data_IF_317828052109
#
_entry.id   IF_317828052109
#
_cell.length_a   1.000
_cell.length_b   1.000
_cell.length_c   1.000
_cell.angle_alpha   90.00
_cell.angle_beta   90.00
_cell.angle_gamma   90.00
#
_symmetry.space_group_name_H-M   'P 1'
#
loop_
_entity.id
_entity.type
_entity.pdbx_description
1 polymer ?
#
# COMPACT_ATOMS: atom_id res chain seq x y z
N UNK A 1 48.48 -20.28 30.29
CA UNK A 1 47.82 -20.12 29.07
C UNK A 1 46.30 -20.05 29.68
N UNK A 2 45.62 -19.02 29.60
CA UNK A 2 44.09 -18.55 29.49
C UNK A 2 43.52 -18.68 28.33
N UNK A 3 42.46 -19.64 27.50
CA UNK A 3 41.73 -19.59 26.89
C UNK A 3 40.72 -18.03 26.99
N UNK A 4 40.56 -17.26 25.88
CA UNK A 4 40.03 -16.29 26.26
C UNK A 4 38.77 -17.16 25.24
N UNK A 5 37.55 -17.63 25.80
CA UNK A 5 36.48 -17.48 25.40
C UNK A 5 35.41 -16.27 24.81
N UNK A 6 35.37 -15.86 23.83
CA UNK A 6 34.76 -15.32 22.92
C UNK A 6 33.10 -15.66 22.49
N UNK A 7 32.71 -14.64 23.96
CA UNK A 7 31.12 -15.15 23.87
C UNK A 7 30.19 -14.19 22.53
N UNK A 8 30.38 -14.72 21.32
CA UNK A 8 29.65 -14.52 20.81
C UNK A 8 28.10 -14.58 21.30
N UNK A 9 27.98 -12.74 21.40
CA UNK A 9 26.89 -12.08 21.69
C UNK A 9 25.59 -12.25 20.87
N UNK A 10 24.62 -13.57 20.50
CA UNK A 10 23.56 -13.55 19.80
C UNK A 10 22.78 -12.32 20.09
N UNK A 11 23.02 -11.27 19.27
CA UNK A 11 21.70 -10.12 19.30
C UNK A 11 20.46 -10.88 18.53
N UNK A 12 19.71 -11.24 19.79
CA UNK A 12 17.92 -11.44 19.08
C UNK A 12 17.83 -10.52 18.84
N UNK A 13 17.52 -10.48 17.27
CA UNK A 13 16.77 -9.57 16.77
C UNK A 13 15.07 -9.62 16.75
N UNK A 14 14.42 -8.79 17.48
CA UNK A 14 13.60 -8.99 17.79
C UNK A 14 12.35 -8.28 16.77
N UNK A 15 12.16 -9.36 15.69
CA UNK A 15 10.84 -8.61 14.86
C UNK A 15 9.43 -7.85 15.30
N UNK A 16 9.20 -6.77 15.43
CA UNK A 16 7.63 -6.31 15.67
C UNK A 16 6.97 -7.46 14.63
N UNK A 17 5.88 -7.77 15.24
CA UNK A 17 4.41 -8.40 15.17
C UNK A 17 4.12 -7.80 14.07
N UNK A 18 4.38 -6.37 14.15
CA UNK A 18 3.18 -5.65 13.19
C UNK A 18 3.94 -4.23 12.58
N UNK A 19 3.38 -3.72 11.54
CA UNK A 19 3.60 -2.55 11.31
C UNK A 19 5.34 -2.72 10.28
N UNK A 20 5.33 -3.98 9.18
CA UNK A 20 6.37 -3.77 9.11
C UNK A 20 5.96 -4.91 7.55
N UNK A 21 7.46 -4.74 6.95
CA UNK A 21 7.57 -5.93 5.48
C UNK A 21 9.00 -6.28 5.98
N UNK A 22 8.82 -7.67 5.74
CA UNK A 22 9.84 -8.51 5.97
C UNK A 22 9.98 -9.25 4.40
N UNK A 23 11.50 -8.80 4.35
CA UNK A 23 12.33 -9.17 2.77
C UNK A 23 12.55 -10.61 2.80
N UNK A 24 12.36 -11.35 2.51
CA UNK A 24 12.73 -13.08 2.38
C UNK A 24 13.31 -13.54 1.04
N UNK A 25 14.16 -14.34 0.67
CA UNK A 25 14.64 -15.29 -0.16
C UNK A 25 14.83 -16.51 0.28
N UNK A 26 14.32 -17.38 -1.21
CA UNK A 26 14.14 -18.89 -0.91
C UNK A 26 14.79 -19.28 -2.36
N UNK A 27 16.15 -19.92 -1.37
CA UNK A 27 17.49 -20.18 -2.55
C UNK A 27 17.09 -21.42 -2.95
N UNK A 28 16.72 -22.40 -3.00
CA UNK A 28 16.56 -23.45 -3.49
C UNK A 28 15.14 -23.72 -4.78
N UNK A 29 14.12 -21.98 -4.38
CA UNK A 29 13.06 -22.39 -5.21
C UNK A 29 13.82 -20.74 -6.61
N UNK A 30 14.70 -20.68 -6.29
CA UNK A 30 15.46 -18.92 -6.72
C UNK A 30 14.07 -18.03 -6.59
N UNK A 31 13.76 -17.47 -5.78
CA UNK A 31 13.09 -16.66 -5.55
C UNK A 31 13.03 -15.95 -4.20
N UNK A 32 12.60 -14.30 -4.82
CA UNK A 32 12.44 -13.40 -3.58
C UNK A 32 11.23 -12.92 -3.05
N UNK A 33 10.82 -12.40 -1.87
CA UNK A 33 9.68 -12.07 -1.30
C UNK A 33 9.56 -11.30 -0.61
N UNK A 34 8.39 -10.37 -0.26
CA UNK A 34 7.99 -9.76 0.49
C UNK A 34 7.02 -10.53 1.90
N UNK A 35 6.97 -9.87 2.83
CA UNK A 35 5.81 -10.50 3.73
C UNK A 35 5.53 -8.93 4.54
N UNK A 36 4.25 -8.63 4.40
CA UNK A 36 3.78 -7.08 4.92
C UNK A 36 2.52 -8.03 6.00
N UNK A 37 2.94 -7.06 6.89
CA UNK A 37 2.08 -7.02 8.59
C UNK A 37 1.61 -5.62 8.91
N UNK A 38 0.23 -5.06 8.81
CA UNK A 38 -0.16 -3.91 8.82
C UNK A 38 -1.22 -4.30 10.07
N UNK A 39 -1.17 -3.54 11.21
CA UNK A 39 -2.32 -3.01 12.28
C UNK A 39 -2.20 -1.82 12.53
N UNK A 40 -1.81 -1.12 13.63
CA UNK A 40 -2.10 0.35 13.93
C UNK A 40 -1.71 1.27 12.87
N UNK A 41 -0.91 1.23 11.60
CA UNK A 41 -0.65 2.04 10.57
C UNK A 41 -1.84 1.56 9.87
N UNK A 42 -2.07 0.83 9.33
CA UNK A 42 -3.72 0.44 8.14
C UNK A 42 -4.72 0.56 9.13
N UNK A 43 -4.89 0.58 10.49
CA UNK A 43 -6.08 0.80 11.43
C UNK A 43 -6.15 2.60 11.31
N UNK A 44 -5.39 3.43 11.36
CA UNK A 44 -4.92 5.18 11.68
C UNK A 44 -5.72 5.28 10.53
N UNK A 45 -5.06 4.58 8.87
CA UNK A 45 -5.12 5.35 7.46
C UNK A 45 -6.63 5.24 7.04
N UNK A 46 -7.29 4.46 7.31
CA UNK A 46 -8.64 3.58 7.23
C UNK A 46 -10.12 4.20 8.11
N UNK A 47 -8.84 4.66 9.78
CA UNK A 47 -10.02 5.17 10.23
C UNK A 47 -10.11 6.40 9.70
N UNK A 48 -9.29 7.35 9.18
CA UNK A 48 -9.70 9.34 9.10
C UNK A 48 -10.63 9.46 8.68
N UNK A 49 -11.16 8.62 7.27
CA UNK A 49 -12.55 9.22 6.99
C UNK A 49 -13.91 8.01 7.10
N UNK A 50 -14.93 8.37 7.01
CA UNK A 50 -15.82 7.38 7.17
C UNK A 50 -16.33 6.62 5.69
N UNK A 51 -15.19 5.68 5.81
CA UNK A 51 -15.33 4.84 4.90
C UNK A 51 -16.27 3.23 5.10
N UNK A 52 -17.13 3.50 3.64
CA UNK A 52 -18.08 2.07 3.99
C UNK A 52 -16.96 0.65 3.90
N UNK A 53 -17.32 -0.20 4.66
CA UNK A 53 -16.36 -1.46 5.41
C UNK A 53 -15.96 -1.94 3.63
N UNK A 54 -16.61 -2.07 2.23
CA UNK A 54 -15.96 -2.55 1.27
C UNK A 54 -15.01 -1.37 0.68
N UNK A 55 -15.48 -0.26 0.83
CA UNK A 55 -14.48 0.57 0.43
C UNK A 55 -12.83 0.57 1.43
N UNK A 56 -13.27 0.40 2.41
CA UNK A 56 -12.33 0.23 3.43
C UNK A 56 -11.01 -0.68 2.93
N UNK A 57 -11.57 -1.63 2.96
CA UNK A 57 -11.09 -3.12 2.74
C UNK A 57 -10.04 -2.99 0.83
N UNK A 58 -10.90 -2.58 -0.23
CA UNK A 58 -10.18 -1.61 -0.80
C UNK A 58 -8.81 -0.77 -0.48
N UNK A 59 -9.06 -0.16 -0.37
CA UNK A 59 -7.77 1.13 0.34
C UNK A 59 -7.03 -0.10 1.28
N UNK A 60 -7.29 -0.45 2.28
CA UNK A 60 -5.96 -1.27 2.90
C UNK A 60 -5.79 -2.63 1.66
N UNK A 61 -6.23 -3.07 0.73
CA UNK A 61 -5.36 -3.71 0.05
C UNK A 61 -4.65 -2.92 -0.97
N UNK A 62 -4.91 -1.76 -1.33
CA UNK A 62 -4.31 -0.92 -2.13
C UNK A 62 -2.68 -0.53 -1.42
N UNK A 63 -3.11 -0.48 0.07
CA UNK A 63 -1.72 -0.13 0.83
C UNK A 63 -0.83 -0.76 1.37
N UNK A 64 -1.32 -2.14 1.26
CA UNK A 64 -0.68 -3.23 1.32
C UNK A 64 0.28 -3.42 0.34
N UNK A 65 -0.27 -3.81 -0.78
CA UNK A 65 0.34 -3.88 -2.06
C UNK A 65 1.06 -2.96 -2.16
N UNK A 66 1.25 -1.60 -2.18
CA UNK A 66 2.19 0.05 -1.66
C UNK A 66 3.14 0.07 -1.33
N UNK A 67 2.98 -0.74 0.24
CA UNK A 67 3.74 -1.34 1.25
C UNK A 67 4.96 -2.26 -0.02
N UNK A 68 4.33 -3.46 -0.18
CA UNK A 68 4.80 -4.23 -0.86
C UNK A 68 6.11 -4.14 -1.74
N UNK A 69 4.98 -3.40 -2.79
CA UNK A 69 6.03 -3.05 -3.90
C UNK A 69 7.17 -1.92 -3.62
N UNK A 70 6.64 -1.06 -3.11
CA UNK A 70 7.56 0.79 -2.51
C UNK A 70 9.06 -0.06 -1.93
N UNK A 71 8.64 -1.05 -1.43
CA UNK A 71 9.56 -1.59 -0.47
C UNK A 71 10.91 -2.30 -1.58
N UNK A 72 10.71 -2.32 -2.69
CA UNK A 72 11.67 -2.81 -3.58
C UNK A 72 12.56 -1.87 -4.08
N UNK A 73 11.93 -0.25 -3.75
CA UNK A 73 13.29 0.88 -4.31
C UNK A 73 14.13 0.80 -3.10
N UNK A 74 15.40 0.70 -4.28
CA UNK A 74 16.61 0.97 -3.40
C UNK A 74 17.04 2.59 -3.42
N UNK A 75 16.52 3.20 -3.50
CA UNK A 75 17.08 5.02 -3.51
C UNK A 75 15.57 5.60 -2.67
N UNK A 76 15.93 6.70 -2.48
CA UNK A 76 15.27 7.41 -1.60
C UNK A 76 14.35 8.37 -2.81
N UNK A 77 12.90 8.08 -2.25
CA UNK A 77 11.55 8.64 -3.47
C UNK A 77 10.63 8.12 -2.69
N UNK A 78 9.50 7.80 -3.69
CA UNK A 78 7.89 7.59 -3.60
C UNK A 78 7.50 6.28 -4.54
N UNK A 79 7.10 5.48 -4.14
CA UNK A 79 6.21 4.84 -4.82
C UNK A 79 4.73 5.01 -5.05
N UNK A 80 3.91 5.24 -5.88
CA UNK A 80 2.58 5.68 -5.75
C UNK A 80 1.84 4.62 -6.52
N UNK A 81 0.65 4.39 -6.40
CA UNK A 81 -0.11 3.19 -7.05
C UNK A 81 -1.63 3.98 -6.73
N UNK A 82 -2.04 4.03 -8.26
CA UNK A 82 -3.21 4.68 -8.15
C UNK A 82 -4.51 3.74 -9.38
N UNK A 83 -5.63 4.10 -8.70
CA UNK A 83 -6.40 3.83 -9.46
C UNK A 83 -7.61 4.77 -10.28
N UNK A 84 -7.97 5.14 -11.36
CA UNK A 84 -8.92 5.95 -11.79
C UNK A 84 -9.91 5.10 -12.67
N UNK A 85 -11.16 5.11 -12.13
CA UNK A 85 -11.68 4.67 -12.62
C UNK A 85 -13.14 5.25 -12.63
N UNK A 86 -14.34 4.32 -13.43
CA UNK A 86 -15.64 5.21 -13.67
C UNK A 86 -16.77 4.36 -12.45
N UNK A 87 -16.00 3.36 -11.63
CA UNK A 87 -16.76 2.57 -10.94
C UNK A 87 -17.43 3.87 -9.15
N UNK A 88 -17.64 2.44 -8.77
CA UNK A 88 -17.81 3.35 -7.35
C UNK A 88 -17.32 4.16 -6.24
N UNK A 89 -15.88 4.13 -6.85
CA UNK A 89 -15.05 4.43 -5.98
C UNK A 89 -14.25 4.82 -7.32
N UNK A 90 -14.09 5.80 -7.77
CA UNK A 90 -13.79 6.74 -8.97
C UNK A 90 -12.15 7.14 -8.88
N UNK A 91 -11.32 7.39 -7.78
CA UNK A 91 -10.02 7.38 -7.49
C UNK A 91 -9.62 7.00 -6.27
N UNK A 92 -8.86 5.74 -6.04
CA UNK A 92 -7.54 5.36 -5.19
C UNK A 92 -6.49 5.30 -5.57
N UNK A 93 -5.80 5.89 -4.43
CA UNK A 93 -4.27 6.22 -4.48
C UNK A 93 -3.87 6.02 -3.09
N UNK A 94 -2.54 5.07 -3.08
CA UNK A 94 -1.56 4.78 -1.46
C UNK A 94 -0.22 5.08 -2.30
N UNK A 95 0.40 5.88 -1.29
CA UNK A 95 1.92 5.92 -1.34
C UNK A 95 2.85 5.55 -0.64
N UNK A 96 3.86 5.13 -0.89
CA UNK A 96 4.96 4.78 -0.11
C UNK A 96 6.09 5.70 0.02
N UNK A 97 6.60 6.03 1.42
CA UNK A 97 7.99 7.14 0.99
C UNK A 97 8.76 6.07 1.61
N UNK A 98 9.53 5.91 0.98
CA UNK A 98 11.24 5.34 2.02
C UNK A 98 11.39 6.12 2.95
N UNK A 99 11.64 5.56 3.81
CA UNK A 99 12.07 3.92 4.07
C UNK A 99 11.18 3.12 4.51
N UNK A 100 9.71 3.90 4.99
CA UNK A 100 8.51 2.88 5.66
C UNK A 100 7.30 4.15 5.65
N UNK A 101 7.29 5.25 4.97
CA UNK A 101 5.46 5.81 4.94
C UNK A 101 4.83 5.29 4.49
N UNK A 102 3.26 5.74 5.07
CA UNK A 102 2.48 4.61 4.45
C UNK A 102 1.56 5.94 4.02
N UNK A 103 0.57 6.34 3.72
CA UNK A 103 -0.55 6.84 3.62
C UNK A 103 -1.84 6.63 2.55
N UNK A 104 -2.76 6.41 2.19
CA UNK A 104 -4.24 5.81 1.39
C UNK A 104 -5.23 7.27 1.60
N UNK A 105 -5.69 7.01 0.61
CA UNK A 105 -7.36 7.86 0.17
C UNK A 105 -7.68 7.41 -1.11
N UNK A 106 -8.99 6.86 -0.38
CA UNK A 106 -10.27 6.68 -1.74
C UNK A 106 -11.29 7.68 -1.33
N UNK A 107 -11.56 7.79 -2.88
CA UNK A 107 -12.94 9.00 -3.28
C UNK A 107 -13.82 8.02 -3.70
N UNK A 108 -15.07 8.07 -3.45
CA UNK A 108 -16.10 7.13 -3.84
C UNK A 108 -17.27 7.64 -3.55
N UNK A 109 -18.61 7.55 -4.42
CA UNK A 109 -20.00 7.77 -4.20
C UNK A 109 -20.39 6.95 -3.21
N UNK A 110 -20.99 7.68 -2.08
CA UNK A 110 -21.94 7.24 -1.26
C UNK A 110 -23.09 6.00 -1.88
N UNK A 111 -23.50 6.09 -2.71
CA UNK A 111 -25.00 5.91 -3.26
C UNK A 111 -24.78 5.11 -3.62
N UNK A 112 -23.26 5.02 -5.03
CA UNK A 112 -23.44 3.76 -5.47
C UNK A 112 -22.43 2.54 -4.92
N UNK A 113 -21.67 2.84 -4.09
CA UNK A 113 -21.19 1.63 -3.06
C UNK A 113 -22.39 0.60 -2.40
N UNK A 114 -23.55 1.34 -1.55
CA UNK A 114 -24.37 1.24 -1.25
C UNK A 114 -25.49 0.11 -2.19
N UNK A 115 -25.57 0.78 -3.37
CA UNK A 115 -26.18 -0.38 -4.54
C UNK A 115 -25.44 -1.65 -4.64
N UNK A 116 -24.07 -1.29 -5.04
CA UNK A 116 -23.43 -2.36 -4.90
C UNK A 116 -23.69 -3.57 -3.54
N UNK A 117 -23.65 -3.30 -2.59
CA UNK A 117 -23.84 -3.74 -1.42
C UNK A 117 -25.30 -4.44 -1.46
N UNK A 118 -26.07 -3.98 -1.79
CA UNK A 118 -27.74 -4.40 -1.59
C UNK A 118 -27.73 -5.71 -2.57
N UNK A 119 -26.86 -5.68 -3.51
CA UNK A 119 -26.96 -6.42 -5.31
C UNK A 119 -26.15 -8.10 -4.54
N UNK A 120 -25.20 -7.84 -3.44
CA UNK A 120 -23.89 -8.52 -2.84
C UNK A 120 -24.89 -9.10 -1.88
N UNK A 121 -25.80 -8.91 -0.99
CA UNK A 121 -26.20 -9.65 0.17
C UNK A 121 -26.74 -10.93 -0.43
N UNK A 122 -26.52 -11.27 -1.83
CA UNK A 122 -27.08 -12.40 -2.72
C UNK A 122 -25.77 -13.55 -2.68
N UNK A 123 -24.77 -12.62 -3.11
CA UNK A 123 -23.88 -14.04 -3.53
C UNK A 123 -22.11 -13.37 -3.31
N UNK A 124 -21.16 -14.69 -3.01
CA UNK A 124 -20.13 -14.87 -2.09
C UNK A 124 -18.78 -14.35 -2.95
N UNK A 125 -18.08 -13.44 -2.28
CA UNK A 125 -16.87 -13.86 -2.73
C UNK A 125 -15.83 -12.49 -3.27
N UNK A 126 -14.51 -12.55 -3.84
CA UNK A 126 -13.95 -11.19 -4.02
C UNK A 126 -14.06 -10.64 -5.06
N UNK A 127 -15.49 -11.03 -5.94
CA UNK A 127 -15.88 -10.32 -7.16
C UNK A 127 -16.74 -8.75 -6.62
N UNK A 128 -16.72 -8.87 -5.08
CA UNK A 128 -17.50 -7.72 -4.23
C UNK A 128 -16.74 -6.14 -4.08
N UNK A 129 -15.41 -6.83 -4.72
CA UNK A 129 -14.32 -5.50 -4.70
C UNK A 129 -13.94 -4.69 -5.98
N UNK A 130 -13.87 -6.34 -7.12
CA UNK A 130 -13.90 -5.30 -8.33
C UNK A 130 -14.94 -4.60 -8.90
N UNK A 131 -16.20 -4.65 -8.81
CA UNK A 131 -17.60 -4.05 -9.01
C UNK A 131 -17.35 -2.76 -8.38
N UNK A 132 -16.51 -2.44 -7.37
CA UNK A 132 -16.31 -1.10 -6.80
C UNK A 132 -15.57 -0.30 -8.04
N UNK A 133 -14.44 -0.71 -8.49
CA UNK A 133 -13.82 -0.33 -9.27
C UNK A 133 -13.87 0.02 -10.38
N UNK A 134 -15.08 -0.59 -11.22
CA UNK A 134 -15.24 -0.86 -12.43
C UNK A 134 -13.95 -0.49 -13.74
N UNK A 135 -14.58 0.65 -14.56
CA UNK A 135 -13.47 0.24 -15.85
C UNK A 135 -12.59 1.88 -15.43
N UNK A 136 -11.46 1.23 -15.97
CA UNK A 136 -10.62 3.02 -15.82
C UNK A 136 -8.85 2.40 -15.93
N UNK A 137 -7.95 3.14 -15.11
CA UNK A 137 -6.56 2.75 -15.33
C UNK A 137 -5.97 2.35 -14.15
N UNK A 138 -4.86 1.61 -13.99
CA UNK A 138 -4.61 1.02 -13.12
C UNK A 138 -2.74 2.03 -13.01
N UNK A 139 -2.22 3.02 -12.14
CA UNK A 139 -0.94 3.04 -12.58
C UNK A 139 -0.16 3.09 -11.24
N UNK A 140 0.99 2.86 -11.46
CA UNK A 140 2.33 2.45 -10.84
C UNK A 140 3.55 3.75 -11.23
N UNK A 141 3.63 4.36 -10.30
CA UNK A 141 4.85 5.63 -10.10
C UNK A 141 5.71 5.55 -9.30
N UNK A 142 7.25 5.61 -9.91
CA UNK A 142 8.00 6.39 -8.87
C UNK A 142 9.06 7.44 -9.06
N UNK A 143 8.39 8.34 -8.26
CA UNK A 143 9.09 9.37 -8.09
C UNK A 143 10.49 9.75 -6.84
N UNK A 144 11.33 10.13 -7.69
CA UNK A 144 13.13 10.02 -7.46
C UNK A 144 13.20 11.07 -6.88
N UNK A 145 11.83 12.96 -6.95
CA UNK A 145 12.46 13.81 -6.47
C UNK A 145 12.38 14.52 -7.79
N UNK A 146 12.53 15.84 -7.46
CA UNK A 146 12.60 17.34 -8.48
C UNK A 146 13.47 17.01 -9.64
N UNK A 147 14.52 16.18 -9.93
CA UNK A 147 15.52 16.22 -10.17
C UNK A 147 15.94 15.42 -11.26
N UNK A 148 14.75 13.93 -11.13
CA UNK A 148 14.48 12.94 -11.77
C UNK A 148 13.82 12.85 -12.77
N UNK A 149 13.55 11.86 -13.92
CA UNK A 149 12.20 11.90 -14.63
C UNK A 149 11.63 10.92 -13.75
N UNK A 150 10.20 11.18 -13.50
CA UNK A 150 9.30 9.97 -12.67
C UNK A 150 8.81 8.74 -13.90
N UNK A 151 9.26 7.37 -13.85
CA UNK A 151 8.88 6.51 -14.20
C UNK A 151 7.34 5.92 -14.07
N UNK A 152 6.69 5.58 -14.49
CA UNK A 152 5.02 4.99 -14.81
C UNK A 152 4.96 4.45 -15.69
N UNK A 153 4.15 3.28 -14.91
CA UNK A 153 3.69 2.21 -15.80
C UNK A 153 2.35 2.10 -15.51
N UNK A 154 1.08 1.90 -16.85
CA UNK A 154 -0.07 2.02 -16.66
C UNK A 154 -0.46 1.20 -17.32
N UNK A 155 -1.41 0.63 -16.78
CA UNK A 155 -2.57 -1.07 -17.37
C UNK A 155 -3.54 -0.92 -17.70
N UNK A 156 -4.48 -0.97 -18.39
CA UNK A 156 -5.94 -0.57 -18.05
C UNK A 156 -6.98 -1.55 -17.16
N UNK A 157 -7.72 -1.49 -16.67
CA UNK A 157 -8.63 -1.96 -15.52
C UNK A 157 -10.06 -2.10 -15.82
N UNK A 158 -10.65 -3.62 -16.14
CA UNK A 158 -11.40 -3.80 -16.57
C UNK A 158 -12.36 -4.89 -15.48
N UNK A 159 -12.76 -4.10 -14.47
CA UNK A 159 -13.28 -4.84 -13.89
C UNK A 159 -12.77 -5.91 -12.77
N UNK A 160 -11.49 -5.28 -12.79
CA UNK A 160 -10.61 -6.92 -12.19
C UNK A 160 -10.24 -5.81 -10.81
N UNK A 161 -9.86 -7.27 -9.96
CA UNK A 161 -8.92 -7.13 -8.19
C UNK A 161 -7.79 -6.66 -8.69
N UNK A 162 -7.28 -5.38 -7.07
CA UNK A 162 -6.09 -5.04 -7.50
C UNK A 162 -5.13 -5.96 -7.78
N UNK A 163 -5.28 -7.24 -7.56
CA UNK A 163 -4.16 -8.34 -7.56
C UNK A 163 -4.16 -8.66 -8.76
N UNK A 164 -5.27 -8.91 -9.29
CA UNK A 164 -5.52 -9.26 -11.21
C UNK A 164 -4.51 -7.97 -11.76
N UNK A 165 -4.89 -6.69 -11.73
CA UNK A 165 -4.22 -5.76 -12.31
C UNK A 165 -2.79 -5.49 -12.15
N UNK A 166 -2.31 -5.70 -10.79
CA UNK A 166 -1.25 -5.76 -10.59
C UNK A 166 -0.22 -7.15 -11.00
N UNK A 167 -1.00 -8.52 -10.94
CA UNK A 167 -0.51 -9.85 -12.10
C UNK A 167 -0.25 -9.12 -13.43
N UNK A 168 -1.31 -8.29 -13.97
CA UNK A 168 -0.83 -8.05 -15.37
C UNK A 168 -0.48 -7.54 -15.73
N UNK A 169 0.13 -6.16 -14.70
CA UNK A 169 1.34 -4.91 -15.04
C UNK A 169 2.48 -5.98 -14.59
N UNK A 170 2.74 -6.91 -13.92
CA UNK A 170 4.38 -8.02 -13.83
C UNK A 170 3.91 -8.70 -15.07
N UNK A 171 3.10 -9.08 -15.35
CA UNK A 171 3.23 -10.29 -16.93
C UNK A 171 3.41 -9.30 -17.94
N UNK A 172 3.16 -7.90 -18.41
CA UNK A 172 3.18 -7.79 -19.73
C UNK A 172 4.19 -7.05 -19.40
N UNK A 173 4.72 -6.11 -18.32
CA UNK A 173 5.26 -4.87 -18.69
C UNK A 173 6.97 -5.00 -18.15
N UNK A 174 6.52 -6.03 -16.75
CA UNK A 174 8.10 -6.13 -16.27
C UNK A 174 8.14 -8.10 -16.72
N UNK A 175 7.90 -8.75 -17.20
CA UNK A 175 7.62 -9.92 -17.64
C UNK A 175 8.43 -10.98 -16.73
N UNK A 176 7.69 -11.05 -15.29
CA UNK A 176 8.50 -10.86 -14.09
C UNK A 176 7.23 -12.40 -13.26
N UNK A 177 7.55 -13.45 -13.15
CA UNK A 177 7.05 -14.32 -12.79
C UNK A 177 6.58 -13.99 -11.45
N UNK A 178 5.30 -13.54 -11.24
CA UNK A 178 4.91 -13.23 -9.86
C UNK A 178 3.97 -13.63 -9.20
N UNK A 179 3.25 -14.08 -7.58
CA UNK A 179 2.46 -14.27 -7.15
C UNK A 179 2.44 -12.77 -5.72
N UNK A 180 1.12 -13.06 -5.00
CA UNK A 180 0.86 -11.85 -4.85
C UNK A 180 -0.87 -12.89 -4.47
N UNK A 181 -0.80 -12.36 -3.02
CA UNK A 181 -1.66 -12.37 -2.10
C UNK A 181 -2.12 -11.29 -0.94
N UNK A 182 -3.50 -10.87 -1.02
CA UNK A 182 -4.04 -9.65 -0.01
C UNK A 182 -4.92 -10.01 0.70
N UNK A 183 -4.68 -9.92 1.74
CA UNK A 183 -6.00 -9.82 2.64
C UNK A 183 -6.19 -8.45 3.97
N UNK A 184 -7.62 -8.16 4.13
CA UNK A 184 -7.77 -6.94 4.65
C UNK A 184 -9.27 -7.90 5.54
N UNK A 185 -8.81 -7.52 6.98
CA UNK A 185 -10.28 -7.62 7.93
C UNK A 185 -10.16 -6.98 9.24
N UNK A 186 -11.44 -7.06 9.84
CA UNK A 186 -11.83 -5.97 10.79
C UNK A 186 -11.20 -6.96 11.82
N UNK A 187 -10.34 -6.81 12.60
CA UNK A 187 -10.26 -7.61 13.73
C UNK A 187 -10.36 -7.03 15.09
N UNK A 188 -11.16 -8.17 16.11
CA UNK A 188 -11.51 -7.57 17.16
C UNK A 188 -11.06 -7.89 18.46
N UNK A 189 -10.67 -6.77 19.29
CA UNK A 189 -9.80 -6.74 20.55
C UNK A 189 -10.69 -5.93 21.45
N UNK A 190 -11.03 -7.19 22.40
CA UNK A 190 -11.55 -6.37 23.60
C UNK A 190 -11.07 -5.80 24.67
N UNK A 191 -10.91 -4.77 24.85
CA UNK A 191 -10.63 -3.61 26.15
C UNK A 191 -9.14 -3.00 24.74
N UNK A 192 -9.38 -2.67 23.82
CA UNK A 192 -8.50 -1.73 23.18
C UNK A 192 -8.55 -0.64 23.98
N UNK A 193 -7.01 0.13 23.55
CA UNK A 193 -7.12 1.03 24.15
C UNK A 193 -7.61 2.38 23.45
N UNK A 194 -8.54 2.33 22.34
CA UNK A 194 -9.04 3.29 21.51
C UNK A 194 -10.75 3.63 21.77
N UNK A 195 -10.85 2.68 23.32
CA UNK A 195 -12.36 2.33 23.20
C UNK A 195 -12.86 2.16 22.11
N UNK A 196 -12.24 1.61 20.97
CA UNK A 196 -13.05 1.05 20.21
C UNK A 196 -11.99 -0.61 19.71
N UNK A 197 -13.54 -1.67 19.88
CA UNK A 197 -12.78 -3.13 19.95
C UNK A 197 -12.74 -3.85 18.20
N UNK A 198 -13.07 -2.81 17.63
CA UNK A 198 -12.75 -3.02 16.26
C UNK A 198 -11.64 -1.97 15.56
N UNK A 199 -10.65 -2.59 14.78
CA UNK A 199 -9.80 -2.09 14.38
C UNK A 199 -9.72 -3.46 12.59
N UNK A 200 -8.72 -2.14 11.53
CA UNK A 200 -8.93 -2.79 10.67
C UNK A 200 -7.16 -3.87 10.84
N UNK A 201 -7.17 -4.37 9.80
CA UNK A 201 -5.32 -5.75 9.79
C UNK A 201 -5.54 -5.45 8.09
N UNK A 202 -4.10 -5.55 7.75
CA UNK A 202 -3.90 -5.73 6.62
C UNK A 202 -3.12 -6.77 6.50
N UNK A 203 -2.33 -7.42 5.49
CA UNK A 203 -1.15 -8.14 5.52
C UNK A 203 -1.40 -8.71 3.82
N UNK A 204 -0.39 -9.05 3.65
CA UNK A 204 0.04 -9.41 2.15
C UNK A 204 1.39 -10.37 1.82
N UNK A 205 1.87 -11.12 1.50
CA UNK A 205 2.89 -12.06 0.04
C UNK A 205 2.73 -11.82 -1.21
N UNK A 206 4.08 -11.40 -1.14
CA UNK A 206 4.54 -11.25 -2.94
C UNK A 206 5.91 -11.49 -2.80
N UNK A 207 5.66 -12.83 -3.46
CA UNK A 207 6.97 -13.93 -4.38
C UNK A 207 6.99 -13.62 -5.88
N UNK A 208 8.37 -13.50 -6.46
CA UNK A 208 8.72 -13.14 -7.72
C UNK A 208 9.75 -13.81 -7.78
N UNK A 209 10.22 -14.82 -9.22
CA UNK A 209 11.17 -15.48 -9.33
C UNK A 209 11.98 -14.40 -9.51
N UNK A 210 13.29 -14.88 -9.03
CA UNK A 210 14.80 -13.93 -9.48
C UNK A 210 15.28 -14.22 -10.63
N UNK A 211 15.52 -13.16 -11.64
CA UNK A 211 16.27 -13.39 -12.90
C UNK A 211 17.85 -12.67 -12.40
N UNK A 212 18.54 -13.99 -12.77
CA UNK A 212 20.01 -13.92 -12.47
C UNK A 212 20.43 -12.91 -13.21
N UNK A 213 21.29 -11.48 -12.78
CA UNK A 213 22.17 -11.02 -13.62
C UNK A 213 22.70 -11.74 -14.71
N UNK A 214 22.80 -10.88 -16.30
CA UNK A 214 23.84 -11.49 -16.99
C UNK A 214 23.10 -12.34 -18.22
N UNK A 215 21.68 -12.41 -18.24
CA UNK A 215 21.19 -13.07 -19.73
C UNK A 215 20.00 -11.76 -20.13
N UNK A 216 20.43 -11.26 -21.15
CA UNK A 216 19.63 -10.80 -22.05
C UNK A 216 18.30 -11.68 -22.73
N UNK A 217 17.79 -11.59 -22.38
CA UNK A 217 16.68 -13.03 -22.16
C UNK A 217 15.61 -12.97 -21.34
N UNK A 218 14.85 -13.50 -21.76
CA UNK A 218 13.46 -14.30 -20.95
C UNK A 218 14.16 -14.96 -19.93
N UNK A 219 14.27 -15.44 -18.20
CA UNK A 219 15.47 -16.47 -17.75
C UNK A 219 14.55 -17.71 -18.33
N UNK A 220 15.80 -18.47 -18.54
CA UNK A 220 15.42 -20.19 -19.04
C UNK A 220 14.39 -20.58 -18.07
N UNK A 221 13.43 -21.12 -18.83
CA UNK A 221 12.16 -21.55 -17.68
C UNK A 221 10.77 -20.33 -17.62
N UNK A 222 10.70 -19.31 -17.36
CA UNK A 222 9.93 -18.10 -17.49
C UNK A 222 8.77 -18.70 -16.63
N UNK A 223 7.71 -18.49 -17.02
CA UNK A 223 6.31 -19.20 -16.17
C UNK A 223 5.79 -20.84 -16.06
N UNK A 224 7.02 -21.14 -16.44
CA UNK A 224 6.72 -22.83 -17.04
C UNK A 224 8.39 -23.14 -15.90
N UNK A 225 8.97 -22.64 -15.29
CA UNK A 225 9.93 -23.42 -14.31
C UNK A 225 9.82 -24.03 -13.26
N UNK A 226 9.97 -25.30 -12.77
CA UNK A 226 9.61 -26.43 -11.92
C UNK A 226 9.66 -25.66 -10.57
N UNK A 227 11.10 -24.78 -10.64
CA UNK A 227 11.24 -23.88 -8.92
C UNK A 227 10.37 -22.79 -8.89
N UNK A 228 9.94 -22.43 -10.10
CA UNK A 228 8.69 -20.94 -10.02
C UNK A 228 7.44 -21.91 -9.74
N UNK A 229 6.96 -23.00 -10.06
CA UNK A 229 5.74 -23.51 -9.87
C UNK A 229 5.70 -24.45 -8.33
N UNK A 230 6.33 -25.12 -8.20
CA UNK A 230 6.96 -24.78 -6.99
C UNK A 230 6.84 -24.19 -5.64
N UNK A 231 7.73 -23.19 -5.85
CA UNK A 231 7.64 -22.02 -4.86
C UNK A 231 6.37 -21.67 -5.05
N UNK A 232 5.23 -20.97 -6.11
CA UNK A 232 4.02 -20.99 -6.05
C UNK A 232 3.24 -21.57 -5.43
N UNK A 233 3.33 -22.44 -5.84
CA UNK A 233 2.11 -23.47 -4.93
C UNK A 233 2.52 -23.73 -3.26
N UNK A 234 3.51 -23.70 -2.76
CA UNK A 234 3.61 -23.15 -1.50
C UNK A 234 3.10 -21.78 -1.24
N UNK A 235 3.07 -21.07 -1.93
CA UNK A 235 3.12 -19.69 -1.13
C UNK A 235 1.49 -19.51 -1.41
N UNK A 236 0.39 -20.51 -2.37
CA UNK A 236 -0.91 -20.47 -2.60
C UNK A 236 -1.62 -20.97 -1.09
N UNK A 237 -0.53 -22.06 -0.61
CA UNK A 237 -1.01 -22.24 0.53
C UNK A 237 -1.49 -21.41 1.65
N UNK A 238 -1.16 -19.72 1.84
CA UNK A 238 -1.19 -19.25 2.99
C UNK A 238 -2.68 -18.62 2.77
N UNK A 239 -3.00 -18.87 4.12
CA UNK A 239 -4.21 -18.42 4.27
C UNK A 239 -4.80 -16.81 4.77
N UNK A 240 -5.69 -16.43 4.60
CA UNK A 240 -5.39 -15.12 4.77
C UNK A 240 -5.74 -14.76 6.59
N UNK A 241 -6.16 -15.52 7.08
CA UNK A 241 -6.18 -15.26 8.49
C UNK A 241 -4.43 -15.54 8.86
N UNK A 242 -3.89 -15.90 8.36
CA UNK A 242 -2.09 -16.07 8.79
C UNK A 242 -1.68 -14.79 8.37
N UNK A 243 -1.77 -13.94 7.34
CA UNK A 243 -1.71 -12.62 7.27
C UNK A 243 -1.69 -11.77 8.20
N UNK A 244 -3.34 -11.64 8.56
CA UNK A 244 -4.19 -10.88 9.50
C UNK A 244 -3.78 -11.24 11.16
N UNK A 245 -3.30 -12.68 11.51
CA UNK A 245 -3.00 -12.84 12.87
C UNK A 245 -2.00 -11.67 13.45
N UNK A 246 -2.13 -11.24 14.35
CA UNK A 246 -1.33 -10.46 14.99
C UNK A 246 -0.62 -11.57 16.45
N UNK A 247 -0.40 -12.12 16.61
CA UNK A 247 -0.12 -13.90 17.38
C UNK A 247 1.25 -14.28 16.53
N UNK A 248 0.57 -14.52 14.92
CA UNK A 248 1.57 -15.72 13.74
C UNK A 248 3.11 -14.42 13.68
N UNK A 249 3.75 -14.82 14.25
CA UNK A 249 5.20 -14.01 13.88
C UNK A 249 5.43 -14.04 12.10
N UNK A 250 5.70 -13.13 11.69
CA UNK A 250 6.13 -13.34 9.96
C UNK A 250 7.34 -14.08 9.68
N UNK A 251 8.43 -14.22 10.53
CA UNK A 251 9.28 -15.39 10.32
C UNK A 251 8.54 -16.74 10.41
N UNK A 252 7.51 -16.87 11.28
CA UNK A 252 7.36 -17.87 11.27
C UNK A 252 6.34 -18.41 10.33
N UNK A 253 5.82 -17.71 9.61
CA UNK A 253 4.86 -17.95 8.71
C UNK A 253 5.83 -18.11 7.07
N UNK A 254 6.51 -17.68 7.45
CA UNK A 254 7.92 -17.65 6.21
C UNK A 254 8.51 -19.10 6.33
N UNK A 255 8.56 -19.41 7.52
CA UNK A 255 9.27 -20.88 7.68
C UNK A 255 8.61 -22.03 7.33
N UNK A 256 6.74 -21.69 8.01
CA UNK A 256 5.95 -22.79 7.40
C UNK A 256 5.64 -23.02 5.90
N UNK A 257 5.89 -21.66 4.91
CA UNK A 257 5.63 -21.80 3.72
C UNK A 257 7.17 -22.79 2.99
N UNK A 258 7.87 -21.73 3.66
CA UNK A 258 8.93 -22.07 2.46
C UNK A 258 10.68 -22.66 3.54
N UNK A 259 10.33 -23.44 4.40
CA UNK A 259 11.57 -23.69 5.08
C UNK A 259 12.26 -25.69 4.30
N UNK A 260 11.73 -25.81 3.46
CA UNK A 260 12.07 -26.94 2.40
C UNK A 260 12.98 -26.19 1.24
N UNK A 261 12.57 -25.05 0.84
CA UNK A 261 13.17 -23.91 0.39
C UNK A 261 13.89 -23.35 0.57
N UNK A 262 14.86 -23.38 1.82
CA UNK A 262 16.02 -22.89 2.35
C UNK A 262 15.81 -21.03 2.52
N UNK A 263 14.43 -20.62 3.25
CA UNK A 263 13.84 -19.86 3.76
C UNK A 263 15.03 -18.91 4.38
N UNK A 264 15.44 -17.64 3.63
CA UNK A 264 16.29 -16.70 4.73
C UNK A 264 15.40 -15.47 4.76
N UNK A 265 15.24 -14.64 5.74
CA UNK A 265 14.77 -13.55 5.95
C UNK A 265 15.91 -12.47 6.22
N UNK A 266 15.79 -11.42 5.60
CA UNK A 266 16.13 -10.26 5.87
C UNK A 266 15.42 -9.24 6.99
N UNK A 267 16.44 -8.08 6.73
CA UNK A 267 16.43 -7.29 8.36
C UNK A 267 14.68 -6.78 7.58
N UNK A 268 13.77 -6.57 8.59
CA UNK A 268 12.28 -6.09 8.58
C UNK A 268 12.51 -4.55 7.95
N UNK A 269 11.53 -3.77 7.74
CA UNK A 269 11.56 -2.34 7.51
C UNK A 269 10.40 -1.86 7.74
N UNK A 270 10.19 -1.54 9.12
CA UNK A 270 9.30 -0.60 10.06
C UNK A 270 8.45 0.28 8.93
N UNK A 271 7.04 0.39 9.36
CA UNK A 271 5.99 1.34 8.49
C UNK A 271 5.27 2.26 9.54
N UNK A 272 5.02 3.60 8.84
CA UNK A 272 4.47 4.34 9.91
C UNK A 272 3.71 5.11 8.57
N UNK A 273 2.49 5.25 9.46
CA UNK A 273 1.81 6.69 8.37
C UNK A 273 2.99 7.90 8.47
N UNK A 274 2.79 8.55 7.29
CA UNK A 274 2.97 9.60 7.33
C UNK A 274 2.05 10.63 6.09
N UNK A 275 2.04 11.68 6.52
CA UNK A 275 1.25 13.21 5.91
C UNK A 275 2.49 14.14 5.48
N UNK A 276 2.53 14.79 4.32
CA UNK A 276 2.95 16.03 3.70
C UNK A 276 2.41 16.98 4.05
N UNK A 277 1.15 17.11 4.25
CA UNK A 277 0.53 18.78 4.61
C UNK A 277 1.02 19.18 5.73
N UNK A 278 1.39 20.69 5.54
CA UNK A 278 1.56 21.36 6.49
C UNK A 278 0.78 22.97 6.24
N UNK A 279 0.37 23.59 7.31
CA UNK A 279 -0.17 24.83 7.23
C UNK A 279 0.72 25.20 6.30
N UNK A 280 1.93 25.27 5.88
CA UNK A 280 2.69 26.41 5.14
C UNK A 280 2.41 25.94 3.85
N UNK A 281 2.66 24.91 3.45
CA UNK A 281 2.38 24.09 2.63
C UNK A 281 0.83 24.29 1.48
N UNK A 282 -0.10 24.49 2.74
CA UNK A 282 -1.28 25.04 2.23
C UNK A 282 -1.05 25.92 1.57
N UNK A 283 -1.11 27.27 2.94
CA UNK A 283 -0.55 28.45 2.35
C UNK A 283 -0.07 28.90 1.32
N UNK A 284 1.24 28.03 0.63
CA UNK A 284 1.92 28.22 -0.39
C UNK A 284 0.71 28.05 -1.56
N UNK A 285 0.45 26.66 -1.25
CA UNK A 285 -1.20 26.33 -2.39
C UNK A 285 -1.63 27.69 -2.61
N UNK A 286 -2.42 28.03 -1.50
CA UNK A 286 -3.60 29.04 -1.50
C UNK A 286 -2.97 30.57 -2.69
N UNK A 287 -2.03 30.81 -2.53
CA UNK A 287 -1.19 31.97 -2.41
C UNK A 287 -1.19 31.79 -4.72
N UNK A 288 -1.30 30.50 -4.69
CA UNK A 288 -1.65 29.94 -6.53
C UNK A 288 -2.80 30.47 -6.88
N UNK A 289 -3.78 30.65 -6.09
CA UNK A 289 -5.25 31.23 -6.46
C UNK A 289 -5.35 32.47 -6.68
N UNK A 290 -6.10 32.35 -7.57
CA UNK A 290 -6.40 33.98 -7.86
C UNK A 290 -7.76 34.64 -6.69
N UNK A 291 -7.73 35.77 -6.97
CA UNK A 291 -8.52 36.31 -5.62
C UNK A 291 -9.82 36.29 -5.93
N UNK A 292 -10.08 35.83 -7.11
CA UNK A 292 -11.41 35.29 -7.18
C UNK A 292 -11.86 34.30 -6.94
N UNK A 293 -10.72 33.33 -7.48
CA UNK A 293 -11.02 31.44 -6.99
C UNK A 293 -11.01 31.67 -5.06
N UNK A 294 -10.59 32.43 -4.71
CA UNK A 294 -10.24 32.31 -3.42
C UNK A 294 -11.65 33.10 -2.77
N UNK A 295 -12.68 33.81 -3.14
CA UNK A 295 -13.21 33.95 -2.63
C UNK A 295 -14.54 33.12 -3.39
N UNK A 296 -14.18 32.15 -4.37
CA UNK A 296 -15.49 31.41 -3.54
C UNK A 296 -15.24 30.26 -3.00
N UNK A 297 -13.88 29.86 -2.32
CA UNK A 297 -13.91 29.04 -1.06
C UNK A 297 -14.11 29.77 -0.31
N UNK A 298 -14.76 30.93 0.34
CA UNK A 298 -14.88 31.24 1.48
C UNK A 298 -16.48 30.89 2.69
N UNK A 299 -16.16 30.65 3.20
CA UNK A 299 -17.32 29.90 3.64
C UNK A 299 -17.35 30.50 5.18
N UNK A 300 -18.19 31.42 5.51
CA UNK A 300 -18.68 31.64 6.90
C UNK A 300 -17.75 33.10 7.17
N UNK A 301 -16.05 33.74 5.45
CA UNK A 301 -15.57 34.22 6.50
C UNK A 301 -13.91 33.97 6.15
N UNK A 302 -14.13 32.47 6.06
CA UNK A 302 -12.91 31.63 6.02
C UNK A 302 -12.62 30.73 5.13
N UNK A 303 -11.65 30.72 4.93
CA UNK A 303 -11.06 29.44 3.49
C UNK A 303 -10.43 28.06 4.99
N UNK A 304 -11.19 27.45 4.45
CA UNK A 304 -11.49 26.12 5.04
C UNK A 304 -10.13 25.06 4.23
N UNK A 305 -9.03 24.45 4.29
CA UNK A 305 -8.98 23.24 3.51
C UNK A 305 -8.45 22.14 4.51
N UNK A 306 -9.17 21.03 3.59
CA UNK A 306 -9.00 19.43 4.04
C UNK A 306 -8.16 18.78 3.30
N UNK A 307 -7.04 18.21 4.50
CA UNK A 307 -5.70 17.04 3.68
C UNK A 307 -6.85 16.15 3.20
N UNK A 308 -7.24 15.19 2.07
CA UNK A 308 -7.90 14.62 1.78
C UNK A 308 -6.89 13.26 2.36
N UNK A 309 -5.55 12.62 2.39
CA UNK A 309 -4.91 12.17 3.32
C UNK A 309 -5.14 11.72 4.38
N UNK A 310 -5.15 12.49 5.22
CA UNK A 310 -4.71 12.80 6.68
C UNK A 310 -6.07 13.57 7.16
N UNK A 311 -7.27 13.90 6.70
CA UNK A 311 -8.61 14.04 7.64
C UNK A 311 -8.12 15.86 8.32
N UNK A 312 -6.99 16.20 7.88
CA UNK A 312 -6.57 17.45 8.80
C UNK A 312 -6.95 18.48 7.89
N UNK A 313 -7.50 19.40 9.02
CA UNK A 313 -8.37 20.79 8.85
C UNK A 313 -7.23 22.15 8.67
N UNK A 314 -6.77 23.02 8.06
CA UNK A 314 -6.34 24.00 8.72
C UNK A 314 -7.66 25.17 7.84
N UNK A 315 -7.24 26.61 8.83
CA UNK A 315 -8.04 27.53 8.46
C UNK A 315 -7.44 29.08 8.31
N UNK A 316 -7.28 29.24 7.58
CA UNK A 316 -7.13 30.31 6.84
C UNK A 316 -7.91 31.93 6.65
N UNK A 317 -7.29 33.20 7.01
CA UNK A 317 -8.38 34.58 6.29
C UNK A 317 -7.82 34.57 5.21
N UNK A 318 -9.05 35.45 5.02
CA UNK A 318 -8.86 35.42 3.28
C UNK A 318 -7.90 36.60 2.47
N UNK A 319 -7.91 37.70 4.04
CA UNK A 319 -7.66 38.80 3.40
C UNK A 319 -5.90 38.67 3.73
N UNK A 320 -5.22 37.24 4.23
CA UNK A 320 -3.83 37.05 3.94
C UNK A 320 -3.30 36.82 2.66
N UNK A 321 -4.26 36.70 1.68
CA UNK A 321 -3.98 35.98 0.66
C UNK A 321 -4.36 37.14 -0.55
N UNK A 322 -5.14 38.41 -0.77
CA UNK A 322 -5.30 39.43 -1.14
C UNK A 322 -3.78 40.30 -1.76
N UNK A 323 -3.25 40.43 -2.77
CA UNK A 323 -2.36 40.75 -3.18
C UNK A 323 -2.74 42.42 -3.19
N UNK A 324 -2.26 42.87 -2.80
CA UNK A 324 -2.70 44.69 -2.72
C UNK A 324 -2.46 44.81 -4.17
N UNK A 325 -3.51 45.41 -5.01
CA UNK A 325 -3.24 46.01 -6.49
C UNK A 325 -2.52 46.93 -6.52
N UNK A 326 -1.45 47.55 -6.00
CA UNK A 326 -0.80 48.24 -6.41
C UNK A 326 0.46 48.51 -6.66
N UNK A 327 0.90 47.09 -7.67
CA UNK A 327 2.07 46.92 -8.41
C UNK A 327 1.63 46.85 -9.76
N UNK A 328 0.67 47.09 -10.27
CA UNK A 328 1.09 47.77 -11.60
C UNK A 328 0.00 48.79 -12.06
N UNK A 329 1.02 49.91 -12.08
CA UNK A 329 0.66 51.25 -12.89
C UNK A 329 2.23 51.61 -12.96
#
# INVERSE_FOLDING_TARGET
MASESSSQERIELVIPADDLILPFQADQADVVGRLVKLGPVVDTILSRHDYPEPVSKLLGEAVALTALLGAALKFEGKFILQASTDGSVDLLVADYQVPGGLRGYARFSPQRVEAVGQVEAVGQGDSALSKLLGQGHFAMTIDRGSDTERYQGVVPLEGESLTEAADTYFRQSEQLPTYLKLAVAKHYRAGHPSGRPWTWRAGGLLVQKLTREGGHGPSVGGFEDEDWMRARALAETVEDHELLDPLLPPDRLLYRLFHEEQVRAYRAIGLETYCSCSRERVEELLRRFTSKDLKDMVVDGEVWVTCEFCNGRYRFDPASFTKSDDEQS
#
